data_IF_893633182499
#
_entry.id   IF_893633182499
#
_cell.length_a   1.000
_cell.length_b   1.000
_cell.length_c   1.000
_cell.angle_alpha   90.00
_cell.angle_beta   90.00
_cell.angle_gamma   90.00
#
_symmetry.space_group_name_H-M   'P 1'
#
loop_
_entity.id
_entity.type
_entity.pdbx_description
1 polymer ?
#
# COMPACT_ATOMS: atom_id res chain seq x y z
N UNK A 1 0.55 -8.58 14.48
CA UNK A 1 0.46 -8.02 15.50
C UNK A 1 1.02 -6.67 15.95
N UNK A 2 1.17 -5.98 15.04
CA UNK A 2 1.85 -4.35 14.79
C UNK A 2 1.36 -3.60 16.24
N UNK A 3 0.18 -3.76 16.10
CA UNK A 3 -0.74 -2.47 16.52
C UNK A 3 -1.59 -3.45 17.92
N UNK A 4 -1.51 -3.97 18.78
CA UNK A 4 -1.64 -4.83 19.43
C UNK A 4 -1.32 -4.64 20.86
N UNK A 5 -1.87 -4.63 21.89
CA UNK A 5 -1.08 -4.32 23.39
C UNK A 5 -2.46 -5.27 24.31
N UNK A 6 -2.13 -5.25 25.49
CA UNK A 6 -2.50 -6.15 26.50
C UNK A 6 -4.03 -6.34 26.60
N UNK A 7 -4.58 -4.31 26.15
CA UNK A 7 -6.05 -4.46 26.68
C UNK A 7 -6.20 -5.09 24.82
N UNK A 8 -5.58 -4.97 24.27
CA UNK A 8 -6.50 -5.64 22.37
C UNK A 8 -6.34 -7.20 22.96
N UNK A 9 -5.97 -8.07 23.73
CA UNK A 9 -5.98 -8.78 23.92
C UNK A 9 -7.16 -9.41 24.60
N UNK A 10 -6.80 -8.51 25.66
CA UNK A 10 -8.24 -8.85 27.17
C UNK A 10 -9.35 -8.38 25.96
N UNK A 11 -9.83 -7.39 25.54
CA UNK A 11 -10.99 -7.50 24.92
C UNK A 11 -11.25 -8.03 23.49
N UNK A 12 -10.07 -9.11 23.09
CA UNK A 12 -10.65 -10.09 21.73
C UNK A 12 -10.80 -11.56 22.91
N UNK A 13 -10.08 -11.83 24.00
CA UNK A 13 -10.74 -12.65 24.69
C UNK A 13 -11.73 -13.18 25.64
N UNK A 14 -12.30 -11.25 25.70
CA UNK A 14 -13.73 -11.61 26.62
C UNK A 14 -14.68 -11.46 25.02
N UNK A 15 -14.54 -11.07 23.85
CA UNK A 15 -15.99 -11.34 22.91
C UNK A 15 -15.55 -12.64 22.34
N UNK A 16 -14.12 -13.40 21.88
CA UNK A 16 -14.32 -15.06 22.38
C UNK A 16 -15.00 -15.33 23.50
N UNK A 17 -15.19 -15.54 24.98
CA UNK A 17 -16.15 -15.68 25.63
C UNK A 17 -17.64 -15.58 25.59
N UNK A 18 -17.99 -14.55 25.00
CA UNK A 18 -19.20 -14.21 24.61
C UNK A 18 -19.82 -14.50 23.32
N UNK A 19 -18.72 -15.50 22.52
CA UNK A 19 -18.94 -17.04 21.70
C UNK A 19 -18.88 -16.33 20.23
N UNK A 20 -18.05 -15.28 20.20
CA UNK A 20 -17.74 -14.83 18.39
C UNK A 20 -16.97 -16.03 17.92
N UNK A 21 -17.42 -16.43 16.58
CA UNK A 21 -16.92 -17.31 15.66
C UNK A 21 -15.66 -16.55 15.01
N UNK A 22 -14.35 -16.83 15.70
CA UNK A 22 -13.24 -16.38 15.27
C UNK A 22 -12.72 -16.81 13.93
N UNK A 23 -13.43 -18.35 13.45
CA UNK A 23 -13.11 -19.18 12.19
C UNK A 23 -13.98 -18.26 11.03
N UNK A 24 -15.09 -17.92 11.51
CA UNK A 24 -16.19 -17.59 10.40
C UNK A 24 -15.10 -16.16 9.78
N UNK A 25 -14.73 -15.38 11.53
CA UNK A 25 -14.11 -13.99 10.92
C UNK A 25 -12.79 -14.24 10.03
N UNK A 26 -12.19 -14.72 10.50
CA UNK A 26 -10.74 -15.33 9.74
C UNK A 26 -11.11 -15.86 8.52
N UNK A 27 -11.85 -16.56 8.12
CA UNK A 27 -12.43 -16.62 6.63
C UNK A 27 -12.70 -15.67 6.19
N UNK A 28 -13.71 -14.75 6.17
CA UNK A 28 -14.09 -13.67 5.71
C UNK A 28 -13.03 -12.64 5.68
N UNK A 29 -11.86 -12.13 6.65
CA UNK A 29 -10.76 -11.13 6.60
C UNK A 29 -10.15 -11.32 5.31
N UNK A 30 -9.48 -13.07 5.17
CA UNK A 30 -8.68 -13.42 4.71
C UNK A 30 -8.93 -14.32 3.70
N UNK A 31 -10.45 -14.47 2.79
CA UNK A 31 -10.62 -14.88 1.68
C UNK A 31 -10.23 -14.20 0.60
N UNK A 32 -9.48 -14.89 -0.77
CA UNK A 32 -9.48 -13.76 -1.68
C UNK A 32 -10.40 -14.04 -2.52
N UNK A 33 -10.75 -13.39 -3.38
CA UNK A 33 -11.00 -14.11 -5.35
C UNK A 33 -10.17 -14.12 -5.94
N UNK A 34 -10.78 -15.41 -6.85
CA UNK A 34 -9.62 -15.73 -7.62
C UNK A 34 -8.51 -14.82 -8.51
N UNK A 35 -9.71 -13.50 -8.81
CA UNK A 35 -9.70 -12.35 -9.55
C UNK A 35 -8.52 -11.61 -9.34
N UNK A 36 -8.06 -11.77 -7.86
CA UNK A 36 -6.90 -10.61 -6.51
C UNK A 36 -5.93 -12.14 -7.11
N UNK A 37 -5.53 -12.79 -7.24
CA UNK A 37 -4.82 -13.66 -7.42
C UNK A 37 -4.11 -13.32 -9.07
N UNK A 38 -5.01 -13.28 -10.25
CA UNK A 38 -4.52 -12.55 -11.38
C UNK A 38 -3.88 -10.96 -11.58
N UNK A 39 -4.38 -9.99 -10.32
CA UNK A 39 -4.17 -8.79 -10.07
C UNK A 39 -2.87 -9.09 -9.88
N UNK A 40 -2.50 -9.95 -8.52
CA UNK A 40 -1.52 -9.86 -8.05
C UNK A 40 -0.33 -10.88 -8.83
N UNK A 41 -0.61 -11.32 -9.29
CA UNK A 41 0.40 -11.84 -11.00
C UNK A 41 0.93 -10.32 -11.57
N UNK A 42 -0.38 -9.60 -12.04
CA UNK A 42 0.15 -9.15 -12.89
C UNK A 42 1.12 -8.01 -12.16
N UNK A 43 0.34 -7.61 -10.73
CA UNK A 43 1.26 -6.71 -9.94
C UNK A 43 2.83 -6.85 -9.58
N UNK A 44 3.10 -8.19 -9.92
CA UNK A 44 4.23 -8.92 -9.01
C UNK A 44 5.10 -8.97 -10.58
N UNK A 45 4.72 -9.74 -11.67
CA UNK A 45 5.27 -9.22 -12.96
C UNK A 45 5.77 -7.59 -13.45
N UNK A 46 5.12 -6.25 -12.75
CA UNK A 46 5.15 -5.29 -13.51
C UNK A 46 5.92 -4.66 -12.04
N UNK A 47 5.67 -4.96 -11.15
CA UNK A 47 6.72 -4.07 -9.95
C UNK A 47 7.64 -3.74 -10.27
N UNK A 48 8.41 -2.55 -9.51
CA UNK A 48 9.72 -2.20 -9.78
C UNK A 48 10.84 -2.10 -7.99
N UNK A 49 11.75 -2.20 -7.98
CA UNK A 49 12.62 -1.78 -7.16
C UNK A 49 14.20 -1.21 -7.22
N UNK A 50 14.09 -0.08 -6.67
CA UNK A 50 14.75 1.05 -6.73
C UNK A 50 15.44 1.39 -5.37
N UNK A 51 16.47 1.06 -5.09
CA UNK A 51 17.47 1.73 -3.66
C UNK A 51 16.65 1.55 -2.29
N UNK A 52 16.02 0.45 -2.36
CA UNK A 52 15.38 0.09 -0.90
C UNK A 52 14.00 0.11 -1.22
N UNK A 53 12.98 1.11 -2.50
CA UNK A 53 11.86 1.79 -2.37
C UNK A 53 11.47 0.42 -3.64
N UNK A 54 10.13 -0.15 -3.16
CA UNK A 54 9.86 -1.23 -4.25
C UNK A 54 8.81 -0.48 -4.67
N UNK A 55 7.98 -0.70 -5.92
CA UNK A 55 6.76 0.00 -6.15
C UNK A 55 6.13 -0.21 -7.49
N UNK A 56 5.06 -0.35 -7.73
CA UNK A 56 4.04 -0.36 -9.20
C UNK A 56 3.10 0.57 -9.43
N UNK A 57 2.90 0.53 -10.80
CA UNK A 57 2.70 2.03 -11.61
C UNK A 57 1.24 1.03 -12.21
N UNK A 58 -0.17 1.41 -12.03
CA UNK A 58 -1.46 1.33 -12.43
C UNK A 58 -1.93 2.50 -13.37
N UNK A 59 -1.65 2.23 -14.74
CA UNK A 59 -2.42 3.51 -15.54
C UNK A 59 -3.71 2.96 -16.02
N UNK A 60 -4.34 4.04 -16.74
CA UNK A 60 -6.20 3.57 -16.47
C UNK A 60 -6.37 2.95 -17.52
N UNK A 61 -5.11 2.49 -18.26
CA UNK A 61 -5.49 0.78 -19.23
C UNK A 61 -5.03 -0.24 -18.64
N UNK A 62 -4.93 -0.27 -17.30
CA UNK A 62 -4.45 -1.10 -16.39
C UNK A 62 -5.48 -1.45 -15.85
N UNK A 63 -5.94 -0.42 -14.73
CA UNK A 63 -7.28 -0.67 -14.46
C UNK A 63 -8.43 -0.89 -15.09
N UNK A 64 -8.08 -0.78 -16.29
CA UNK A 64 -9.24 -1.29 -17.01
C UNK A 64 -9.32 -2.30 -17.73
N UNK A 65 -7.62 -2.93 -18.26
CA UNK A 65 -7.69 -4.32 -18.25
C UNK A 65 -8.21 -5.05 -17.05
N UNK A 66 -7.47 -4.60 -15.78
CA UNK A 66 -7.71 -5.60 -15.03
C UNK A 66 -9.21 -5.54 -14.54
N UNK A 67 -10.55 -4.80 -15.14
CA UNK A 67 -11.47 -4.31 -14.61
C UNK A 67 -11.40 -4.15 -12.89
N UNK A 68 -10.71 -2.86 -12.23
CA UNK A 68 -10.76 -2.52 -11.45
C UNK A 68 -10.94 -1.29 -11.02
N UNK A 69 -11.15 -0.78 -9.79
CA UNK A 69 -11.31 0.57 -9.60
C UNK A 69 -10.09 1.44 -9.47
N UNK A 70 -9.51 2.45 -9.44
CA UNK A 70 -8.32 2.95 -8.72
C UNK A 70 -7.89 2.72 -7.27
N UNK A 71 -8.92 2.90 -6.69
CA UNK A 71 -8.89 2.83 -5.19
C UNK A 71 -8.66 1.16 -5.10
N UNK A 72 -9.34 0.24 -5.75
CA UNK A 72 -8.99 -1.18 -5.52
C UNK A 72 -7.56 -1.26 -6.35
N UNK A 73 -7.05 -1.03 -7.00
CA UNK A 73 -5.78 -0.88 -7.96
C UNK A 73 -4.73 -0.48 -6.51
N UNK A 74 -5.16 0.55 -5.68
CA UNK A 74 -4.15 1.19 -4.45
C UNK A 74 -4.55 0.05 -2.90
N UNK A 75 -5.05 -0.83 -2.74
CA UNK A 75 -5.58 -1.76 -1.82
C UNK A 75 -4.46 -3.07 -2.14
N UNK A 76 -4.07 -3.06 -3.06
CA UNK A 76 -2.44 -4.40 -3.45
C UNK A 76 -1.45 -3.65 -3.10
N UNK A 77 -1.33 -2.97 -2.55
CA UNK A 77 -0.27 -1.60 -2.21
C UNK A 77 0.65 -2.75 -1.07
N UNK A 78 -0.04 -3.83 -0.07
CA UNK A 78 0.78 -4.80 0.77
C UNK A 78 1.41 -5.64 0.34
N UNK A 79 0.63 -6.51 -0.83
CA UNK A 79 1.12 -7.28 -1.59
C UNK A 79 2.94 -6.80 -1.87
N UNK A 80 3.52 -6.20 -1.36
CA UNK A 80 5.00 -5.59 -1.97
C UNK A 80 5.64 -6.07 -0.26
N UNK A 81 4.79 -6.36 0.84
CA UNK A 81 5.34 -5.72 2.05
C UNK A 81 5.87 -7.38 2.99
N UNK A 82 7.09 -7.68 3.89
CA UNK A 82 7.37 -8.62 4.18
C UNK A 82 8.34 -8.79 3.37
N UNK A 83 9.17 -8.33 2.46
CA UNK A 83 10.21 -8.49 2.04
C UNK A 83 11.13 -7.63 2.73
N UNK A 84 12.64 -8.52 2.94
CA UNK A 84 13.97 -7.86 3.58
C UNK A 84 14.02 -6.76 2.81
N UNK A 85 14.47 -6.47 1.74
CA UNK A 85 14.61 -5.85 0.86
C UNK A 85 14.43 -4.55 0.78
N UNK A 86 12.92 -4.46 0.73
CA UNK A 86 12.00 -3.46 0.77
C UNK A 86 11.71 -2.93 1.63
N UNK A 87 12.30 -1.35 2.04
CA UNK A 87 11.89 -0.39 3.10
C UNK A 87 11.35 0.40 3.07
N UNK A 88 10.69 0.58 1.83
CA UNK A 88 9.54 1.73 1.33
C UNK A 88 9.06 0.54 0.12
N UNK A 89 7.41 0.71 0.23
CA UNK A 89 6.84 0.54 -0.80
C UNK A 89 5.70 1.14 -0.68
N UNK A 90 4.76 1.13 -2.45
CA UNK A 90 4.43 2.23 -3.11
C UNK A 90 3.41 1.48 -4.08
N UNK A 91 2.27 2.18 -4.06
CA UNK A 91 1.54 2.10 -5.06
C UNK A 91 0.81 3.39 -5.95
N UNK A 92 1.24 3.30 -7.28
CA UNK A 92 0.66 4.30 -8.39
C UNK A 92 -0.51 4.43 -9.26
N UNK A 93 -1.38 5.13 -8.96
CA UNK A 93 -2.96 4.69 -9.54
C UNK A 93 -3.13 6.23 -10.43
N UNK A 94 -3.41 5.72 -11.78
CA UNK A 94 -4.21 6.91 -12.79
C UNK A 94 -4.95 7.27 -11.85
N UNK A 95 -5.23 8.98 -12.32
CA UNK A 95 -6.70 9.27 -12.21
C UNK A 95 -6.86 10.19 -12.98
N UNK A 96 -7.42 9.84 -14.10
CA UNK A 96 -7.97 10.65 -15.24
C UNK A 96 -8.85 11.58 -14.77
N UNK A 97 -9.44 11.40 -13.73
CA UNK A 97 -10.78 12.61 -13.42
C UNK A 97 -9.96 13.80 -12.73
N UNK A 98 -9.06 13.84 -12.48
CA UNK A 98 -8.46 14.51 -11.68
C UNK A 98 -6.94 14.95 -12.46
N UNK A 99 -6.55 14.29 -13.52
CA UNK A 99 -5.24 14.69 -14.40
C UNK A 99 -4.11 14.75 -13.23
N UNK A 100 -4.18 13.86 -12.83
CA UNK A 100 -2.96 13.50 -11.25
C UNK A 100 -2.70 11.43 -11.31
N UNK A 101 -1.30 11.09 -10.37
CA UNK A 101 -1.35 9.86 -9.86
C UNK A 101 -1.56 10.39 -8.41
N UNK A 102 -2.26 8.82 -7.92
CA UNK A 102 -2.39 9.39 -6.86
C UNK A 102 -1.28 8.05 -6.11
N UNK A 103 -1.05 8.21 -4.73
CA UNK A 103 0.36 7.61 -4.60
C UNK A 103 -0.02 7.06 -3.11
N UNK A 104 0.12 5.65 -2.72
CA UNK A 104 -0.01 4.89 -1.80
C UNK A 104 0.94 4.73 -0.94
N UNK A 105 1.76 5.40 0.25
CA UNK A 105 3.21 5.01 0.43
C UNK A 105 2.63 3.86 1.86
N UNK A 106 3.88 3.33 1.96
CA UNK A 106 4.13 2.31 3.64
C UNK A 106 5.51 2.20 3.46
N UNK A 107 5.72 2.15 4.83
CA UNK A 107 7.19 1.69 5.58
C UNK A 107 7.48 0.69 6.10
N UNK A 108 8.19 0.44 6.75
CA UNK A 108 8.74 -0.53 8.08
C UNK A 108 8.73 0.57 8.79
N UNK A 109 9.79 1.28 9.25
CA UNK A 109 10.54 1.97 10.18
C UNK A 109 10.75 3.54 9.68
N UNK A 110 10.11 3.93 8.62
CA UNK A 110 10.83 4.94 7.90
C UNK A 110 9.49 6.22 7.60
N UNK A 111 9.66 7.44 8.14
CA UNK A 111 8.82 8.48 8.47
C UNK A 111 8.63 9.04 6.55
N UNK A 112 7.32 7.90 6.30
CA UNK A 112 7.20 8.61 4.50
C UNK A 112 6.07 9.83 4.61
N UNK A 113 5.60 9.68 6.30
CA UNK A 113 4.50 11.02 5.73
C UNK A 113 5.21 12.84 5.88
N UNK A 114 6.26 13.01 5.36
CA UNK A 114 6.96 14.04 5.71
C UNK A 114 7.12 14.24 4.49
N UNK A 115 7.75 12.98 3.39
CA UNK A 115 8.18 12.75 2.13
C UNK A 115 6.80 13.04 1.17
N UNK A 116 5.55 13.01 1.84
CA UNK A 116 4.13 12.76 1.46
C UNK A 116 3.89 14.36 1.27
N UNK A 117 3.84 15.15 2.11
CA UNK A 117 4.11 16.54 2.64
C UNK A 117 4.69 17.52 1.17
N UNK A 118 5.36 16.86 1.13
CA UNK A 118 6.02 17.44 -0.44
C UNK A 118 5.33 17.09 -1.68
N UNK A 119 4.36 16.37 -1.40
CA UNK A 119 3.60 15.83 -3.01
C UNK A 119 1.93 16.49 -2.54
N UNK A 120 1.45 17.21 -2.00
CA UNK A 120 0.13 17.71 -1.41
C UNK A 120 -0.09 16.14 -1.02
N UNK A 121 0.29 15.75 -0.20
CA UNK A 121 -0.17 14.15 0.59
C UNK A 121 -0.05 14.49 2.19
N UNK A 122 -0.84 13.48 2.83
CA UNK A 122 0.19 13.29 4.25
C UNK A 122 -0.59 12.23 4.44
N UNK A 123 -0.76 11.71 5.65
CA UNK A 123 -1.43 10.53 6.70
C UNK A 123 -0.40 10.32 7.69
N UNK A 124 -0.10 9.05 8.46
CA UNK A 124 0.25 8.55 9.07
C UNK A 124 2.06 8.37 8.65
N UNK A 125 2.97 8.05 9.78
CA UNK A 125 4.11 8.18 9.85
C UNK A 125 4.55 6.87 8.78
N UNK A 126 3.92 6.11 8.91
CA UNK A 126 4.69 4.67 8.24
C UNK A 126 3.46 4.42 7.15
N UNK A 127 2.50 4.71 7.25
CA UNK A 127 1.10 4.95 5.62
C UNK A 127 0.71 6.08 5.41
N UNK A 128 1.13 6.77 4.24
CA UNK A 128 0.59 7.87 3.71
C UNK A 128 0.31 7.77 2.35
N UNK A 129 -0.51 8.81 2.23
CA UNK A 129 -0.88 9.32 0.66
C UNK A 129 -0.21 10.42 0.30
N UNK A 130 0.10 10.54 -0.98
CA UNK A 130 0.62 11.78 -2.09
C UNK A 130 -0.21 11.81 -3.66
N UNK A 131 -0.09 12.84 -3.81
CA UNK A 131 -0.33 13.09 -5.65
C UNK A 131 0.48 13.56 -6.08
N UNK A 132 1.21 13.04 -7.09
CA UNK A 132 1.93 13.66 -8.40
C UNK A 132 1.09 14.14 -9.56
N UNK A 133 1.56 15.73 -10.22
CA UNK A 133 0.47 16.25 -11.17
C UNK A 133 0.90 15.34 -12.45
N UNK A 134 1.97 14.64 -12.38
CA UNK A 134 2.39 13.84 -13.61
C UNK A 134 3.22 12.72 -13.30
N UNK A 135 3.26 11.53 -13.90
CA UNK A 135 4.30 10.52 -13.47
C UNK A 135 6.06 10.80 -14.33
N UNK A 136 6.23 11.63 -14.73
CA UNK A 136 7.71 12.19 -14.71
C UNK A 136 8.06 12.57 -13.13
N UNK A 137 7.21 12.88 -11.68
CA UNK A 137 8.17 13.55 -10.76
C UNK A 137 8.16 12.29 -10.19
N UNK A 138 8.03 11.11 -10.71
CA UNK A 138 7.89 9.77 -10.10
C UNK A 138 9.87 9.73 -9.12
N UNK A 139 10.48 10.21 -10.25
CA UNK A 139 12.24 10.28 -10.15
C UNK A 139 12.38 11.22 -8.93
N UNK A 140 11.98 12.33 -9.02
CA UNK A 140 11.89 13.08 -7.96
C UNK A 140 11.38 12.03 -6.28
N UNK A 141 10.50 12.09 -6.26
CA UNK A 141 9.58 11.24 -4.86
C UNK A 141 10.63 10.02 -4.97
N UNK A 142 11.09 9.01 -5.75
CA UNK A 142 11.89 8.18 -5.53
C UNK A 142 13.61 7.86 -4.82
N UNK A 143 13.68 9.66 -5.54
CA UNK A 143 15.18 10.05 -4.53
C UNK A 143 14.88 10.44 -3.32
N UNK A 144 13.68 11.51 -3.21
CA UNK A 144 13.04 12.12 -1.99
C UNK A 144 13.15 10.57 -0.79
N UNK A 145 12.47 9.42 -1.08
CA UNK A 145 12.07 8.40 -0.34
C UNK A 145 13.60 7.72 -0.05
N UNK A 146 14.95 7.68 -0.55
CA UNK A 146 15.98 7.23 -1.13
C UNK A 146 16.92 7.87 -0.13
N UNK A 147 16.72 9.15 -0.21
CA UNK A 147 17.05 10.20 1.43
C UNK A 147 16.77 9.32 2.83
N UNK A 148 15.59 9.61 3.06
CA UNK A 148 15.03 8.95 4.18
C UNK A 148 15.68 7.51 4.47
N UNK A 149 15.33 6.66 3.55
CA UNK A 149 16.67 5.04 3.99
C UNK A 149 17.88 5.65 4.12
N UNK A 150 18.66 6.62 3.77
CA UNK A 150 20.01 6.35 4.04
C UNK A 150 20.40 7.53 5.29
N UNK A 151 19.26 8.36 5.80
CA UNK A 151 19.36 9.07 6.81
C UNK A 151 19.56 8.01 8.19
#
# INVERSE_FOLDING_TARGET
>A
YRNTDERTFAVAGALVQEGIDIVEIYNRIYMKKAKDLQINKFILNNHQFDGGVAYYVLSDADLKMLEISRERGSDFVNLLSGVEEYKIWMALTENVADHNWRVSLRSRDYAVNKVAEKYNGGGHILASGAKLASLEQLGQLLQDLKEIINE
#
